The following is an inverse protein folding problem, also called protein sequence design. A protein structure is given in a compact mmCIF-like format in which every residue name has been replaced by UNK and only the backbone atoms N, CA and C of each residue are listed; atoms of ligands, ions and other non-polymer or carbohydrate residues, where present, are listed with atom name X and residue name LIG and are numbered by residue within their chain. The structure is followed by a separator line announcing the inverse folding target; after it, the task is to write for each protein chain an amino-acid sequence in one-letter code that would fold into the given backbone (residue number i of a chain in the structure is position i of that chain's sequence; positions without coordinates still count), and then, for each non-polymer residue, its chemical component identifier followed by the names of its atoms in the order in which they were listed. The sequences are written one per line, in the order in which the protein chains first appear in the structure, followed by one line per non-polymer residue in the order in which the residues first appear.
data_IF_454640185813
#
_entry.id   IF_454640185813
#
_cell.length_a   1.000
_cell.length_b   1.000
_cell.length_c   1.000
_cell.angle_alpha   90.00
_cell.angle_beta   90.00
_cell.angle_gamma   90.00
#
_symmetry.space_group_name_H-M   'P 1'
#
loop_
_entity.id
_entity.type
_entity.pdbx_description
1 polymer ?
#
# COMPACT_ATOMS: atom_id res chain seq x y z
N UNK A 1 49.93 -4.45 24.05
CA UNK A 1 48.42 -4.69 22.85
C UNK A 1 48.83 -4.77 21.93
N UNK A 2 47.91 -5.75 21.14
CA UNK A 2 48.13 -5.81 19.59
C UNK A 2 48.25 -4.19 18.64
N UNK A 3 49.26 -4.02 17.53
CA UNK A 3 49.43 -2.88 17.43
C UNK A 3 48.23 -2.38 15.96
N UNK A 4 47.79 -3.53 15.62
CA UNK A 4 46.82 -3.81 13.96
C UNK A 4 45.92 -4.83 14.23
N UNK A 5 44.59 -4.92 14.05
CA UNK A 5 44.08 -5.32 13.37
C UNK A 5 43.95 -6.62 12.70
N UNK A 6 43.27 -7.69 12.52
CA UNK A 6 43.85 -9.03 11.57
C UNK A 6 42.05 -9.05 10.99
N UNK A 7 42.29 -8.98 9.57
CA UNK A 7 41.07 -8.91 8.91
C UNK A 7 41.39 -10.51 7.50
N UNK A 8 39.91 -10.98 7.78
CA UNK A 8 39.28 -12.36 7.30
C UNK A 8 38.33 -12.21 6.29
N UNK A 9 38.26 -11.92 5.25
CA UNK A 9 37.13 -11.82 4.49
C UNK A 9 36.27 -13.20 4.72
N UNK A 10 34.71 -12.69 4.99
CA UNK A 10 33.83 -14.47 4.89
C UNK A 10 33.01 -13.98 2.88
N UNK A 11 32.60 -15.25 2.96
CA UNK A 11 32.00 -15.60 1.67
C UNK A 11 31.86 -14.34 0.36
N UNK A 12 33.17 -13.81 0.09
CA UNK A 12 32.85 -12.87 -0.90
C UNK A 12 32.56 -11.50 -0.38
N UNK A 13 30.93 -11.38 -0.72
CA UNK A 13 30.38 -9.88 -0.75
C UNK A 13 29.69 -9.99 0.83
N UNK A 14 29.60 -10.69 1.54
CA UNK A 14 28.96 -11.23 2.90
C UNK A 14 29.93 -10.02 4.60
N UNK A 15 31.10 -9.69 3.99
CA UNK A 15 31.38 -8.74 5.11
C UNK A 15 33.16 -9.18 5.39
N UNK A 16 33.64 -9.08 6.66
CA UNK A 16 34.87 -9.56 7.41
C UNK A 16 34.81 -9.99 8.77
N UNK A 17 35.49 -10.78 9.20
CA UNK A 17 35.77 -11.42 10.51
C UNK A 17 36.79 -10.49 11.10
N UNK A 18 37.06 -9.82 12.47
CA UNK A 18 38.14 -8.82 12.95
C UNK A 18 38.32 -9.50 14.01
N UNK A 19 39.75 -9.80 14.22
CA UNK A 19 40.34 -10.63 14.91
C UNK A 19 41.49 -9.36 15.99
N UNK A 20 42.21 -10.00 16.51
CA UNK A 20 43.52 -9.07 17.38
C UNK A 20 43.03 -8.07 18.10
N UNK A 21 41.87 -7.91 18.79
CA UNK A 21 41.51 -7.05 19.33
C UNK A 21 40.41 -6.80 20.00
N UNK A 22 40.32 -6.72 21.79
CA UNK A 22 39.76 -6.43 22.78
C UNK A 22 38.51 -5.65 22.56
N UNK A 23 37.10 -5.53 22.40
CA UNK A 23 36.10 -4.03 22.53
C UNK A 23 35.59 -4.07 24.11
N UNK A 24 36.70 -5.15 24.85
CA UNK A 24 35.78 -4.76 26.55
C UNK A 24 36.81 -3.97 26.77
N UNK A 25 38.42 -3.34 26.04
CA UNK A 25 38.93 -2.45 26.22
C UNK A 25 38.74 -1.12 25.63
N UNK A 26 39.14 -0.04 26.20
CA UNK A 26 39.18 1.05 25.35
C UNK A 26 40.13 0.82 24.38
N UNK A 27 40.03 1.19 23.03
CA UNK A 27 40.65 1.39 21.51
C UNK A 27 41.42 2.36 21.22
N UNK A 28 43.01 2.52 21.11
CA UNK A 28 43.10 4.07 20.72
C UNK A 28 42.71 4.17 19.35
N UNK A 29 43.00 5.45 18.44
CA UNK A 29 42.59 6.32 17.68
C UNK A 29 42.82 5.44 16.38
N UNK A 30 44.45 4.61 16.37
CA UNK A 30 44.78 4.36 15.67
C UNK A 30 44.13 2.72 15.02
N UNK A 31 43.85 1.68 15.72
CA UNK A 31 43.11 1.14 15.73
C UNK A 31 41.15 0.70 15.37
N UNK A 32 41.23 2.33 15.62
CA UNK A 32 40.02 2.69 15.18
C UNK A 32 39.51 2.98 14.06
N UNK A 33 40.91 4.03 13.45
CA UNK A 33 40.68 4.20 12.09
C UNK A 33 41.21 3.07 11.28
N UNK A 34 41.56 2.34 11.48
CA UNK A 34 41.89 0.53 10.76
C UNK A 34 39.93 0.19 10.88
N UNK A 35 39.55 -0.10 12.15
CA UNK A 35 38.48 0.13 11.79
C UNK A 35 37.81 0.07 10.92
N UNK A 36 37.57 1.72 11.14
CA UNK A 36 36.45 2.31 10.67
C UNK A 36 36.96 1.92 8.87
N UNK A 37 38.20 1.99 8.47
CA UNK A 37 38.59 1.41 7.27
C UNK A 37 38.01 0.31 6.26
N UNK A 38 37.91 -0.33 7.55
CA UNK A 38 37.44 -2.14 7.36
C UNK A 38 36.31 -1.94 7.16
N UNK A 39 35.29 -1.40 8.13
CA UNK A 39 34.03 -0.82 7.36
C UNK A 39 33.39 -0.67 6.47
N UNK A 40 34.23 0.72 5.95
CA UNK A 40 34.28 1.31 4.75
C UNK A 40 33.96 -0.08 3.30
N UNK A 41 35.31 -0.63 3.77
CA UNK A 41 35.68 -1.27 2.73
C UNK A 41 34.93 -2.84 2.45
N UNK A 42 34.32 -3.56 3.74
CA UNK A 42 33.95 -4.65 3.51
C UNK A 42 32.00 -4.54 3.54
N UNK A 43 31.87 -3.21 4.41
CA UNK A 43 29.96 -2.80 4.68
C UNK A 43 29.90 -3.41 5.73
N UNK A 44 29.94 -4.70 6.35
CA UNK A 44 29.42 -5.59 7.52
C UNK A 44 31.14 -6.03 7.69
N UNK A 45 31.13 -5.85 9.22
CA UNK A 45 32.20 -6.40 10.27
C UNK A 45 31.95 -6.84 11.35
N UNK A 46 32.44 -8.50 11.35
CA UNK A 46 32.17 -9.32 12.64
C UNK A 46 33.27 -9.25 13.80
N UNK A 47 32.85 -9.11 14.52
CA UNK A 47 33.44 -9.54 15.85
C UNK A 47 33.43 -10.57 16.62
N UNK A 48 34.30 -11.83 17.22
CA UNK A 48 33.80 -13.37 17.54
C UNK A 48 34.52 -13.11 19.29
N UNK A 49 33.11 -13.32 19.93
CA UNK A 49 34.08 -13.36 21.53
C UNK A 49 33.74 -12.48 22.12
N UNK A 50 33.19 -11.09 21.85
CA UNK A 50 32.89 -10.18 22.69
C UNK A 50 31.74 -10.17 23.50
N UNK A 51 32.02 -10.40 24.89
CA UNK A 51 31.06 -10.24 25.78
C UNK A 51 30.93 -8.56 26.53
N UNK A 52 30.36 -7.91 25.80
CA UNK A 52 30.02 -6.89 26.47
C UNK A 52 29.24 -6.22 27.09
N UNK A 53 29.44 -5.53 27.73
CA UNK A 53 28.86 -4.60 29.13
C UNK A 53 27.81 -3.69 27.63
N UNK A 54 26.45 -3.01 28.62
CA UNK A 54 25.83 -2.15 27.83
C UNK A 54 26.77 -1.17 27.91
N UNK A 55 27.11 -0.53 28.71
CA UNK A 55 28.43 0.78 28.54
C UNK A 55 29.08 0.59 27.89
N UNK A 56 30.23 -0.29 27.13
CA UNK A 56 30.99 -0.35 26.92
C UNK A 56 30.43 -0.81 25.31
N UNK A 57 29.27 -1.04 25.22
CA UNK A 57 28.61 -1.76 23.75
C UNK A 57 28.28 0.27 23.51
N UNK A 58 27.98 0.97 24.26
CA UNK A 58 27.43 2.46 24.26
C UNK A 58 28.58 3.05 23.73
N UNK A 59 30.07 2.69 24.37
CA UNK A 59 31.05 3.53 24.49
C UNK A 59 32.01 2.94 23.42
N UNK A 60 31.60 1.94 22.25
CA UNK A 60 32.06 1.40 21.11
C UNK A 60 31.24 2.15 19.78
N UNK A 61 29.88 1.90 20.31
CA UNK A 61 28.99 2.73 19.10
C UNK A 61 29.21 4.15 18.85
N UNK A 62 29.78 5.06 20.40
CA UNK A 62 29.74 6.74 20.17
C UNK A 62 30.87 6.84 19.75
N UNK A 63 31.87 5.99 18.94
CA UNK A 63 33.46 6.62 18.39
C UNK A 63 32.98 6.20 16.80
N UNK A 64 31.82 5.84 16.35
CA UNK A 64 31.18 6.10 15.10
C UNK A 64 30.03 7.41 14.71
N UNK A 65 29.60 7.91 15.95
CA UNK A 65 29.08 9.27 16.15
C UNK A 65 27.63 9.17 17.19
N UNK A 66 26.54 9.88 16.69
CA UNK A 66 25.33 10.11 17.79
C UNK A 66 24.57 9.25 17.41
N UNK A 67 24.37 8.38 18.84
CA UNK A 67 23.38 7.12 18.28
C UNK A 67 22.23 7.64 18.44
N UNK A 68 21.00 6.85 18.35
CA UNK A 68 19.49 7.33 17.75
C UNK A 68 18.68 6.03 18.72
N UNK A 69 17.54 6.66 19.28
CA UNK A 69 16.58 5.91 19.88
C UNK A 69 15.64 5.42 19.45
N UNK A 70 14.79 4.55 19.44
CA UNK A 70 13.83 3.93 18.47
C UNK A 70 12.43 3.51 19.80
N UNK A 71 11.20 4.09 19.72
CA UNK A 71 10.52 4.44 20.67
C UNK A 71 9.91 3.22 20.08
N UNK A 72 9.12 2.46 19.41
CA UNK A 72 8.69 0.96 19.05
C UNK A 72 9.27 0.14 19.90
N UNK A 73 10.54 0.00 20.37
CA UNK A 73 10.74 -1.40 21.11
C UNK A 73 11.31 -1.08 22.30
N UNK A 74 11.18 -2.24 22.97
CA UNK A 74 11.99 -2.08 24.75
C UNK A 74 13.93 -1.47 24.78
N UNK A 75 14.13 -1.06 25.11
CA UNK A 75 15.53 -0.60 25.26
C UNK A 75 15.81 -1.17 27.12
N UNK A 76 17.58 -1.54 26.70
CA UNK A 76 18.21 -1.74 27.96
C UNK A 76 17.65 -0.62 29.35
N UNK A 77 17.96 -0.90 30.39
CA UNK A 77 17.61 -0.44 31.27
C UNK A 77 18.49 1.00 31.87
N UNK A 78 18.68 1.82 31.62
CA UNK A 78 19.58 2.70 31.79
C UNK A 78 20.37 3.22 30.30
N UNK A 79 20.14 2.70 29.68
CA UNK A 79 20.52 2.95 28.31
C UNK A 79 19.38 2.85 26.93
N UNK A 80 18.70 3.76 27.21
CA UNK A 80 17.71 4.49 25.73
C UNK A 80 18.52 3.82 24.64
N UNK A 81 19.75 4.05 24.46
CA UNK A 81 20.31 3.57 23.06
C UNK A 81 19.96 2.40 22.28
N UNK A 82 20.13 1.54 23.60
CA UNK A 82 19.93 -0.08 23.08
C UNK A 82 19.03 -0.23 22.96
N UNK A 83 18.41 -0.63 21.53
CA UNK A 83 17.06 -1.42 21.46
C UNK A 83 17.27 -3.24 21.85
N UNK A 84 16.43 -3.34 22.42
CA UNK A 84 16.24 -4.87 22.62
C UNK A 84 15.70 -5.59 21.46
N UNK A 85 16.01 -6.35 20.77
CA UNK A 85 15.30 -7.20 19.30
C UNK A 85 15.21 -9.04 19.99
N UNK A 86 14.03 -8.86 20.10
CA UNK A 86 13.96 -10.45 20.92
C UNK A 86 12.99 -10.84 19.57
N UNK A 87 13.30 -12.30 19.30
CA UNK A 87 12.18 -12.39 18.65
C UNK A 87 12.04 -14.22 19.33
N UNK A 88 10.85 -14.42 19.57
CA UNK A 88 10.57 -16.25 19.78
C UNK A 88 9.18 -16.60 19.37
N UNK A 89 9.09 -17.95 20.14
CA UNK A 89 7.84 -18.62 20.04
C UNK A 89 6.12 -17.59 20.13
N UNK A 90 6.63 -16.91 21.17
CA UNK A 90 5.79 -16.22 21.87
C UNK A 90 5.52 -15.01 21.72
N UNK A 91 6.77 -14.20 20.91
CA UNK A 91 6.88 -13.10 20.23
C UNK A 91 7.80 -13.36 18.92
N UNK A 92 6.92 -13.54 17.52
CA UNK A 92 7.08 -13.81 16.40
C UNK A 92 7.82 -12.83 15.90
N UNK A 93 8.73 -12.67 15.00
CA UNK A 93 8.75 -11.72 14.27
C UNK A 93 7.77 -10.56 13.20
N UNK A 94 8.08 -9.53 13.22
CA UNK A 94 6.68 -8.65 12.78
C UNK A 94 6.75 -8.09 11.40
N UNK A 95 8.30 -8.43 11.18
CA UNK A 95 9.07 -8.16 9.64
C UNK A 95 9.64 -8.84 8.87
N UNK A 96 8.90 -9.70 8.15
CA UNK A 96 9.20 -11.25 7.30
C UNK A 96 9.49 -10.87 5.87
N UNK A 97 10.68 -9.06 5.84
CA UNK A 97 10.69 -9.24 4.22
C UNK A 97 12.04 -8.18 4.42
N UNK A 98 12.46 -8.38 3.18
CA UNK A 98 13.74 -7.60 2.86
C UNK A 98 13.44 -6.30 3.38
N UNK A 99 13.92 -5.28 3.87
CA UNK A 99 13.64 -4.20 4.17
C UNK A 99 15.02 -3.38 4.69
N UNK A 100 15.00 -2.09 4.47
CA UNK A 100 16.34 -1.22 4.73
C UNK A 100 15.64 0.44 5.82
N UNK A 101 16.47 0.30 6.98
CA UNK A 101 15.52 1.01 8.05
C UNK A 101 16.34 2.57 7.77
N UNK A 102 15.40 3.19 8.21
CA UNK A 102 15.67 4.58 8.44
C UNK A 102 16.29 5.29 7.35
N UNK A 103 15.85 4.75 5.84
CA UNK A 103 16.74 5.99 4.58
C UNK A 103 15.79 6.51 4.37
N UNK A 104 14.15 6.62 5.12
CA UNK A 104 13.71 8.01 4.44
C UNK A 104 13.77 9.01 5.24
N UNK A 105 14.51 9.11 6.06
CA UNK A 105 15.31 10.22 6.85
C UNK A 105 15.67 10.99 6.22
N UNK A 106 15.92 12.46 6.67
CA UNK A 106 16.79 13.86 5.97
C UNK A 106 18.37 13.36 6.26
N UNK A 107 18.45 12.99 7.12
CA UNK A 107 20.12 12.37 7.59
C UNK A 107 19.74 11.11 8.21
N UNK A 108 20.30 9.95 7.16
CA UNK A 108 19.89 8.28 7.78
C UNK A 108 20.88 8.07 8.64
N UNK A 109 20.83 6.68 9.40
CA UNK A 109 21.49 6.56 10.35
C UNK A 109 23.41 5.66 9.31
N UNK A 110 24.22 6.12 9.69
CA UNK A 110 25.02 5.82 9.49
C UNK A 110 25.24 4.00 9.09
N UNK A 111 24.69 3.48 9.54
CA UNK A 111 24.53 1.77 10.44
C UNK A 111 23.95 1.76 11.42
N UNK A 112 24.21 -0.17 11.99
CA UNK A 112 23.18 -0.39 13.05
C UNK A 112 24.83 -1.50 13.60
N UNK A 113 25.06 -1.47 14.95
CA UNK A 113 25.96 -2.00 15.93
C UNK A 113 24.91 -3.06 16.63
N UNK A 114 25.34 -4.69 16.30
CA UNK A 114 24.73 -5.65 16.69
C UNK A 114 25.28 -6.24 17.79
N UNK A 115 24.34 -6.88 18.98
CA UNK A 115 25.08 -7.37 19.98
C UNK A 115 24.28 -8.69 20.12
N UNK A 116 24.42 -9.79 19.35
CA UNK A 116 24.11 -10.88 19.70
C UNK A 116 24.24 -11.57 21.12
N UNK A 117 23.19 -11.70 21.81
CA UNK A 117 23.16 -12.19 23.29
C UNK A 117 22.49 -14.01 23.51
N UNK A 118 21.32 -14.15 22.20
CA UNK A 118 21.01 -15.46 22.06
C UNK A 118 20.99 -15.46 20.26
N UNK A 119 21.53 -16.62 20.05
CA UNK A 119 22.01 -16.76 18.50
C UNK A 119 21.70 -18.53 18.22
N UNK A 120 20.85 -19.67 18.11
CA UNK A 120 20.43 -20.45 17.35
C UNK A 120 21.52 -21.17 16.81
N UNK A 121 21.54 -22.41 17.33
CA UNK A 121 23.04 -23.07 17.39
C UNK A 121 22.47 -23.56 15.39
N UNK A 122 22.01 -23.41 14.85
CA UNK A 122 21.62 -23.35 13.35
C UNK A 122 20.52 -22.77 13.30
N UNK A 123 20.72 -21.87 11.71
CA UNK A 123 19.64 -21.40 11.12
C UNK A 123 19.61 -19.41 12.06
N UNK A 124 18.55 -18.94 11.88
CA UNK A 124 18.32 -17.47 12.14
C UNK A 124 17.34 -17.13 11.15
N UNK A 125 16.40 -15.83 11.55
CA UNK A 125 15.69 -15.40 11.24
C UNK A 125 16.30 -13.72 10.31
N UNK A 126 17.68 -13.34 10.78
CA UNK A 126 18.08 -12.30 10.14
C UNK A 126 19.70 -12.78 9.27
N UNK A 127 18.76 -12.06 7.69
CA UNK A 127 19.83 -12.20 6.85
C UNK A 127 19.79 -10.43 6.41
N UNK A 128 20.94 -10.41 5.59
CA UNK A 128 21.18 -9.30 5.02
C UNK A 128 22.02 -9.53 3.88
N UNK A 129 21.70 -8.51 2.99
CA UNK A 129 22.20 -8.78 1.35
C UNK A 129 22.91 -7.46 0.87
N UNK A 130 24.03 -7.71 0.18
CA UNK A 130 25.19 -6.47 -0.38
C UNK A 130 24.21 -6.22 -1.83
N UNK A 131 23.29 -4.55 -1.28
CA UNK A 131 23.18 -4.15 -2.57
C UNK A 131 23.79 -3.76 -4.11
N UNK A 132 25.23 -3.78 -3.37
CA UNK A 132 26.40 -3.42 -4.48
C UNK A 132 26.53 -4.67 -5.13
N UNK A 133 26.41 -5.69 -4.60
CA UNK A 133 26.77 -6.90 -5.42
C UNK A 133 25.81 -7.50 -6.10
N UNK A 134 24.06 -7.10 -5.53
CA UNK A 134 22.82 -7.33 -6.27
C UNK A 134 23.12 -6.92 -7.59
N UNK A 135 23.59 -5.26 -7.72
CA UNK A 135 23.09 -4.07 -8.41
C UNK A 135 24.50 -4.68 -9.98
N UNK A 136 25.84 -5.23 -8.89
CA UNK A 136 26.68 -5.71 -9.91
C UNK A 136 26.56 -7.13 -10.52
N UNK A 137 25.34 -7.53 -10.44
CA UNK A 137 25.06 -8.76 -10.78
C UNK A 137 24.08 -8.87 -11.66
N UNK A 138 23.31 -7.50 -11.67
CA UNK A 138 22.42 -7.50 -12.66
C UNK A 138 23.40 -7.13 -14.30
N UNK A 139 22.02 -7.58 -15.30
CA UNK A 139 23.07 -7.36 -16.63
C UNK A 139 22.47 -5.60 -17.10
N UNK A 140 23.90 -5.55 -18.16
CA UNK A 140 23.59 -3.99 -18.28
C UNK A 140 23.00 -3.28 -18.81
N UNK A 141 21.91 -4.04 -19.63
CA UNK A 141 20.24 -3.38 -19.60
C UNK A 141 19.84 -3.22 -18.42
N UNK A 142 19.84 -4.06 -17.43
CA UNK A 142 19.46 -3.58 -16.17
C UNK A 142 19.97 -2.54 -15.19
N UNK A 143 21.41 -2.52 -15.55
CA UNK A 143 22.16 -1.63 -14.97
C UNK A 143 21.36 -0.13 -15.42
N UNK A 144 21.89 -0.33 -16.70
CA UNK A 144 21.45 0.74 -17.30
C UNK A 144 19.97 1.82 -17.12
N UNK A 145 18.78 0.78 -17.08
CA UNK A 145 17.49 1.40 -17.04
C UNK A 145 17.34 1.71 -15.15
N UNK A 146 17.80 1.32 -14.61
CA UNK A 146 18.13 1.64 -12.76
C UNK A 146 18.98 2.66 -12.71
N UNK A 147 19.97 3.15 -13.52
CA UNK A 147 20.79 4.51 -13.32
C UNK A 147 19.93 5.71 -13.87
N UNK A 148 19.22 5.68 -14.69
CA UNK A 148 18.58 6.91 -14.87
C UNK A 148 17.01 7.20 -13.68
N UNK A 149 16.98 6.50 -12.77
CA UNK A 149 16.03 6.24 -11.62
C UNK A 149 16.38 6.78 -10.57
N UNK A 150 15.61 7.99 -9.64
CA UNK A 150 15.01 8.13 -8.42
C UNK A 150 14.67 7.23 -7.63
N UNK A 151 15.31 7.12 -6.43
CA UNK A 151 14.96 6.04 -5.19
C UNK A 151 13.89 7.08 -4.50
N UNK A 152 12.87 6.32 -3.93
CA UNK A 152 12.14 7.71 -2.67
C UNK A 152 12.09 6.73 -1.72
N UNK A 153 12.79 7.00 -0.75
CA UNK A 153 12.81 6.13 0.39
C UNK A 153 11.68 7.05 1.37
N UNK A 154 10.33 6.12 1.57
CA UNK A 154 9.47 6.53 1.92
C UNK A 154 9.20 5.59 3.33
N UNK A 155 8.83 6.23 4.61
CA UNK A 155 8.56 5.26 5.74
C UNK A 155 6.97 4.92 5.69
N UNK A 156 6.00 4.91 5.09
CA UNK A 156 4.71 4.99 4.51
C UNK A 156 4.59 3.27 3.70
N UNK A 157 5.51 2.82 3.32
CA UNK A 157 5.74 1.63 2.57
C UNK A 157 6.57 0.63 3.56
N UNK A 158 7.30 0.55 4.12
CA UNK A 158 8.16 -0.15 4.80
C UNK A 158 7.21 -0.68 6.33
N UNK A 159 6.12 0.33 6.79
CA UNK A 159 5.28 -0.08 7.35
C UNK A 159 3.88 -0.18 7.46
N UNK A 160 3.45 -0.78 5.99
CA UNK A 160 2.05 -0.52 5.55
C UNK A 160 1.59 -1.62 6.36
N UNK A 161 1.51 -2.80 6.60
CA UNK A 161 1.42 -3.72 7.40
C UNK A 161 1.04 -3.27 8.92
N UNK A 162 1.88 -2.69 9.47
CA UNK A 162 1.86 -2.21 10.68
C UNK A 162 0.83 -1.21 10.52
N UNK A 163 0.54 -0.22 10.09
CA UNK A 163 -0.09 0.48 10.16
C UNK A 163 -1.57 -0.14 9.36
N UNK A 164 -1.99 -1.02 9.01
CA UNK A 164 -2.52 -1.99 8.39
C UNK A 164 -3.58 -3.01 9.50
N UNK A 165 -3.31 -2.77 10.76
CA UNK A 165 -3.64 -3.57 12.12
C UNK A 165 -5.41 -2.99 11.98
N UNK A 166 -5.94 -4.26 12.65
CA UNK A 166 -7.45 -4.62 12.40
C UNK A 166 -8.27 -3.18 12.95
N UNK A 167 -8.87 -2.58 12.06
CA UNK A 167 -9.42 -1.19 12.63
C UNK A 167 -8.71 0.35 11.43
N UNK A 168 -8.15 -0.49 10.95
CA UNK A 168 -6.53 0.41 10.41
C UNK A 168 -7.02 0.92 8.82
N UNK A 169 -7.91 0.31 8.24
CA UNK A 169 -7.87 -0.01 6.53
C UNK A 169 -8.64 1.29 5.80
N UNK A 170 -7.89 1.98 5.20
CA UNK A 170 -8.51 3.01 4.45
C UNK A 170 -9.57 2.61 3.68
N UNK A 171 -10.38 3.38 3.25
CA UNK A 171 -11.85 3.02 2.42
C UNK A 171 -10.77 2.53 0.64
N UNK A 172 -11.62 1.51 -0.23
CA UNK A 172 -11.12 2.15 -1.09
C UNK A 172 -11.04 2.93 -2.11
N UNK A 173 -12.02 4.11 -1.68
CA UNK A 173 -12.27 5.64 -2.52
C UNK A 173 -10.79 6.31 -2.05
N UNK A 174 -10.14 6.53 -0.82
CA UNK A 174 -9.09 7.20 -0.24
C UNK A 174 -7.77 6.58 -0.79
N UNK A 175 -7.69 5.20 -0.95
CA UNK A 175 -6.43 4.70 -1.41
C UNK A 175 -6.72 4.96 -3.44
N UNK A 176 -7.43 4.91 -3.67
CA UNK A 176 -7.63 5.35 -5.42
C UNK A 176 -7.20 7.07 -4.73
N UNK A 177 -7.78 8.08 -4.15
CA UNK A 177 -7.26 9.28 -4.62
C UNK A 177 -5.65 9.46 -4.05
N UNK A 178 -5.55 8.88 -2.74
CA UNK A 178 -3.91 8.48 -2.81
C UNK A 178 -2.96 8.75 -3.99
N UNK A 179 -2.85 6.96 -4.35
CA UNK A 179 -1.83 6.95 -5.94
C UNK A 179 -2.44 7.45 -7.02
N UNK A 180 -3.20 8.31 -7.02
CA UNK A 180 -3.60 9.31 -8.14
C UNK A 180 -2.88 10.92 -7.57
N UNK A 181 -2.68 11.09 -6.36
CA UNK A 181 -2.24 12.08 -5.76
C UNK A 181 -0.70 11.98 -5.83
N UNK A 182 -0.02 10.62 -5.85
CA UNK A 182 1.27 10.77 -5.85
C UNK A 182 1.73 10.41 -7.47
N UNK A 183 1.20 10.68 -8.50
CA UNK A 183 1.08 10.71 -9.78
C UNK A 183 1.05 11.77 -10.37
N UNK A 184 0.89 12.70 -9.42
CA UNK A 184 1.02 14.42 -9.44
C UNK A 184 -0.41 14.73 -10.00
N UNK A 185 -2.03 13.91 -9.53
CA UNK A 185 -2.67 14.54 -10.21
C UNK A 185 -3.44 15.76 -9.08
N UNK A 186 -4.44 16.67 -9.24
CA UNK A 186 -5.28 17.46 -8.42
C UNK A 186 -6.46 16.54 -8.33
N UNK A 187 -6.93 16.29 -7.01
CA UNK A 187 -7.97 15.76 -6.45
C UNK A 187 -8.98 15.92 -5.46
N UNK A 188 -10.45 16.24 -5.99
CA UNK A 188 -11.17 16.40 -5.63
C UNK A 188 -12.40 15.00 -5.02
N UNK A 189 -12.54 15.17 -4.10
CA UNK A 189 -13.22 13.84 -3.03
C UNK A 189 -14.42 14.79 -2.81
N UNK A 190 -15.63 13.55 -2.93
CA UNK A 190 -16.64 14.05 -2.91
C UNK A 190 -17.89 12.92 -1.86
N UNK A 191 -18.39 13.00 -1.16
CA UNK A 191 -19.57 11.98 -0.28
C UNK A 191 -20.14 13.14 0.99
N UNK A 192 -21.22 12.41 1.07
CA UNK A 192 -22.24 13.03 2.38
C UNK A 192 -21.29 13.60 4.02
N UNK A 193 -20.38 12.90 4.16
CA UNK A 193 -20.03 12.82 5.39
C UNK A 193 -19.12 14.21 5.43
N UNK A 194 -19.26 14.95 5.79
CA UNK A 194 -18.48 16.42 5.52
C UNK A 194 -17.26 15.84 6.47
N UNK A 195 -17.14 15.80 7.97
CA UNK A 195 -16.45 15.49 8.88
C UNK A 195 -15.19 14.93 8.79
N UNK A 196 -15.59 12.91 7.93
CA UNK A 196 -14.82 12.17 7.00
C UNK A 196 -14.28 13.15 5.85
N UNK A 197 -14.80 13.35 5.01
CA UNK A 197 -13.90 13.93 4.01
C UNK A 197 -13.41 15.14 4.46
N UNK A 198 -13.35 15.88 5.31
CA UNK A 198 -12.31 16.88 5.84
C UNK A 198 -10.78 16.09 6.21
N UNK A 199 -11.41 15.12 7.08
CA UNK A 199 -10.34 14.11 7.82
C UNK A 199 -9.62 13.74 6.51
N UNK A 200 -10.64 13.01 5.63
CA UNK A 200 -9.41 12.49 4.76
C UNK A 200 -8.64 13.66 3.95
N UNK A 201 -9.37 14.95 3.35
CA UNK A 201 -8.27 15.51 2.73
C UNK A 201 -7.27 15.96 3.38
N UNK A 202 -7.25 16.52 4.81
CA UNK A 202 -6.20 16.49 5.68
C UNK A 202 -5.13 15.48 5.52
N UNK A 203 -5.32 14.48 5.48
CA UNK A 203 -4.88 13.25 5.05
C UNK A 203 -4.12 13.29 4.01
N UNK A 204 -4.76 12.94 2.47
CA UNK A 204 -4.42 13.13 1.32
C UNK A 204 -3.74 14.35 1.06
N UNK A 205 -3.96 15.94 1.63
CA UNK A 205 -3.24 16.68 1.42
C UNK A 205 -1.37 16.86 1.40
N UNK A 206 -1.26 15.63 2.32
CA UNK A 206 -0.11 14.94 2.36
C UNK A 206 0.99 14.59 1.41
N UNK A 207 0.15 14.02 -0.08
CA UNK A 207 0.62 13.65 -0.89
C UNK A 207 0.20 14.52 -2.09
N UNK A 208 -0.16 15.35 -2.54
CA UNK A 208 -0.38 16.28 -3.22
C UNK A 208 -2.01 17.13 -2.82
N UNK A 209 -2.16 17.84 -3.70
CA UNK A 209 -3.30 18.96 -4.10
C UNK A 209 -4.23 18.23 -3.64
N UNK A 210 -5.16 18.01 -2.34
CA UNK A 210 -6.95 17.28 -2.45
C UNK A 210 -7.78 18.46 -1.58
N UNK A 211 -9.21 18.45 -2.72
CA UNK A 211 -10.02 19.15 -2.02
C UNK A 211 -11.18 18.62 -1.87
N UNK A 212 -12.09 18.79 -1.07
CA UNK A 212 -13.29 18.26 -0.96
C UNK A 212 -14.66 18.84 -1.39
N UNK A 213 -15.99 18.16 -1.12
CA UNK A 213 -16.91 18.98 -1.79
C UNK A 213 -18.28 17.86 -1.11
N UNK A 214 -18.87 18.69 -0.32
CA UNK A 214 -20.31 17.85 0.26
C UNK A 214 -20.91 16.86 -1.08
N UNK A 215 -21.38 16.22 -1.33
CA UNK A 215 -22.56 15.71 -1.96
C UNK A 215 -23.16 14.04 -1.65
N UNK A 216 -24.85 14.44 -1.49
CA UNK A 216 -25.39 13.67 -2.02
C UNK A 216 -25.44 12.79 -3.56
N UNK A 217 -24.59 11.90 -4.04
CA UNK A 217 -25.42 11.46 -5.50
C UNK A 217 -26.47 11.10 -6.05
N UNK A 218 -27.73 10.81 -4.52
CA UNK A 218 -28.90 11.31 -4.71
C UNK A 218 -29.63 12.09 -5.48
N UNK A 219 -29.24 13.54 -4.85
CA UNK A 219 -29.72 14.71 -4.91
C UNK A 219 -29.18 15.23 -6.63
N UNK A 220 -29.89 15.57 -7.57
CA UNK A 220 -29.25 15.87 -8.73
C UNK A 220 -29.46 17.14 -8.85
N UNK A 221 -29.71 18.05 -8.23
CA UNK A 221 -29.14 19.60 -7.95
C UNK A 221 -27.95 19.76 -7.41
N UNK A 222 -27.31 18.67 -6.60
CA UNK A 222 -26.04 19.05 -5.74
C UNK A 222 -25.20 18.48 -6.42
N UNK A 223 -25.22 17.36 -7.74
CA UNK A 223 -24.61 17.32 -8.42
C UNK A 223 -24.47 17.95 -9.50
N UNK A 224 -25.19 18.66 -9.87
CA UNK A 224 -25.33 20.47 -10.64
C UNK A 224 -24.61 21.03 -10.08
N UNK A 225 -24.49 21.52 -9.01
CA UNK A 225 -24.05 22.83 -8.19
C UNK A 225 -22.33 22.12 -7.48
N UNK A 226 -22.33 20.67 -7.73
CA UNK A 226 -20.96 20.35 -7.79
C UNK A 226 -19.88 20.33 -8.79
N UNK A 227 -20.46 20.27 -10.27
CA UNK A 227 -19.61 20.30 -11.70
C UNK A 227 -19.72 21.48 -11.85
N UNK A 228 -20.85 22.82 -11.82
CA UNK A 228 -20.33 23.86 -11.84
C UNK A 228 -19.23 24.61 -10.78
N UNK A 229 -19.26 24.24 -9.36
CA UNK A 229 -18.01 24.55 -8.65
C UNK A 229 -16.81 23.83 -9.22
N UNK A 230 -16.58 23.14 -10.20
CA UNK A 230 -15.57 22.34 -10.62
C UNK A 230 -15.02 23.30 -11.57
N UNK A 231 -15.98 23.59 -12.80
CA UNK A 231 -16.22 24.21 -13.92
C UNK A 231 -15.28 26.02 -13.43
N UNK A 232 -16.09 26.16 -12.36
CA UNK A 232 -15.44 27.93 -11.80
C UNK A 232 -13.86 27.22 -11.26
N UNK A 233 -13.77 26.74 -10.81
CA UNK A 233 -12.29 26.52 -9.81
C UNK A 233 -11.19 25.78 -10.52
N UNK A 234 -11.56 24.25 -11.69
CA UNK A 234 -10.48 23.56 -12.32
C UNK A 234 -10.58 23.87 -13.87
N UNK A 235 -11.53 24.55 -14.37
CA UNK A 235 -12.06 24.70 -15.60
C UNK A 235 -11.83 23.49 -16.49
N UNK A 236 -11.80 22.25 -16.00
CA UNK A 236 -11.63 20.89 -16.91
C UNK A 236 -11.87 19.69 -15.63
N UNK A 237 -12.12 18.67 -16.24
CA UNK A 237 -12.11 17.32 -16.26
C UNK A 237 -11.91 16.24 -16.49
N UNK A 238 -10.79 15.83 -16.17
CA UNK A 238 -10.09 14.77 -16.76
C UNK A 238 -10.78 13.34 -16.58
N UNK A 239 -10.74 12.67 -15.18
CA UNK A 239 -11.24 11.57 -14.42
C UNK A 239 -12.12 11.69 -13.70
N UNK A 240 -13.02 10.77 -14.16
CA UNK A 240 -14.38 10.18 -12.88
C UNK A 240 -14.03 9.13 -12.60
N UNK A 241 -14.15 8.87 -10.77
CA UNK A 241 -14.13 8.06 -10.45
C UNK A 241 -15.53 7.83 -9.71
N UNK A 242 -16.07 6.76 -10.40
CA UNK A 242 -17.65 6.48 -9.43
C UNK A 242 -17.30 5.09 -8.64
N UNK A 243 -16.97 5.54 -7.38
CA UNK A 243 -16.75 4.89 -6.12
C UNK A 243 -17.69 4.77 -5.38
N UNK A 244 -18.68 6.00 -4.74
CA UNK A 244 -19.79 5.77 -4.17
C UNK A 244 -20.87 4.58 -3.98
N UNK A 245 -21.34 4.22 -2.96
CA UNK A 245 -21.85 2.96 -2.78
C UNK A 245 -22.24 2.08 -1.64
N UNK A 246 -22.91 1.29 -1.40
CA UNK A 246 -23.59 0.67 -0.17
C UNK A 246 -24.60 0.10 -0.63
N UNK A 247 -24.31 -1.31 0.70
CA UNK A 247 -25.42 -2.55 0.32
C UNK A 247 -25.09 -3.01 1.66
N UNK A 248 -26.06 -3.65 2.14
CA UNK A 248 -26.64 -4.44 3.41
C UNK A 248 -27.06 -6.30 3.34
N UNK A 249 -26.62 -7.14 3.44
CA UNK A 249 -27.12 -8.33 3.54
C UNK A 249 -28.54 -8.66 3.53
N UNK A 250 -29.30 -9.42 3.21
CA UNK A 250 -30.63 -9.43 3.16
C UNK A 250 -31.34 -10.49 2.51
N UNK A 251 -32.26 -11.35 2.81
CA UNK A 251 -32.97 -12.75 1.74
C UNK A 251 -33.63 -11.64 0.66
N UNK A 252 -33.87 -12.31 -0.57
CA UNK A 252 -34.77 -11.73 -1.20
C UNK A 252 -36.08 -11.20 -1.26
N UNK A 253 -37.00 -12.09 -1.09
CA UNK A 253 -38.00 -12.25 -0.01
C UNK A 253 -38.47 -11.27 0.85
N UNK A 254 -37.24 -10.41 1.78
CA UNK A 254 -37.14 -9.74 3.22
C UNK A 254 -36.57 -8.28 2.96
N UNK A 255 -36.21 -8.26 1.45
CA UNK A 255 -35.96 -6.75 1.34
C UNK A 255 -37.04 -5.49 0.82
N UNK A 256 -37.07 -5.18 2.33
CA UNK A 256 -38.73 -3.83 1.70
C UNK A 256 -37.94 -3.20 0.58
N UNK A 257 -39.17 -2.62 -0.01
CA UNK A 257 -39.25 -1.41 -0.53
C UNK A 257 -38.19 -0.36 -0.84
N UNK A 258 -38.31 0.22 0.38
CA UNK A 258 -37.46 1.40 0.71
C UNK A 258 -36.10 0.75 0.82
N UNK A 259 -35.46 -0.13 1.38
CA UNK A 259 -34.08 -1.12 1.51
C UNK A 259 -33.63 -0.91 -0.18
N UNK A 260 -34.61 -1.75 -1.06
CA UNK A 260 -34.22 -1.64 -2.43
C UNK A 260 -33.94 -0.31 -3.22
N UNK A 261 -35.33 0.42 -2.91
CA UNK A 261 -34.57 1.67 -3.79
C UNK A 261 -33.32 2.13 -3.18
N UNK A 262 -32.98 2.24 -1.55
CA UNK A 262 -31.67 3.06 -1.03
C UNK A 262 -30.55 2.19 -1.42
N UNK A 263 -30.54 1.02 -1.69
CA UNK A 263 -29.20 0.43 -2.71
C UNK A 263 -29.28 1.00 -4.21
N UNK A 264 -30.27 0.48 -4.72
CA UNK A 264 -30.79 1.27 -6.57
C UNK A 264 -30.35 2.49 -6.69
N UNK A 265 -30.78 3.45 -6.18
CA UNK A 265 -30.63 4.88 -5.96
C UNK A 265 -29.14 5.48 -5.46
N UNK A 266 -28.71 4.85 -4.66
CA UNK A 266 -26.75 4.94 -3.96
C UNK A 266 -26.33 4.50 -5.71
N UNK A 267 -26.28 3.21 -5.62
CA UNK A 267 -25.80 2.34 -6.60
C UNK A 267 -25.78 2.74 -8.01
N UNK A 268 -26.77 3.01 -8.43
CA UNK A 268 -27.30 2.76 -10.07
C UNK A 268 -27.90 4.35 -10.37
N UNK A 269 -28.83 4.72 -9.53
CA UNK A 269 -28.98 5.92 -10.73
C UNK A 269 -28.08 7.17 -9.91
N UNK A 270 -27.52 7.13 -8.42
CA UNK A 270 -26.29 8.37 -8.71
C UNK A 270 -25.54 8.16 -9.37
N UNK A 271 -25.06 6.63 -9.85
CA UNK A 271 -23.44 6.63 -10.66
C UNK A 271 -24.05 7.44 -11.88
N UNK A 272 -25.32 6.79 -12.46
CA UNK A 272 -25.65 7.81 -13.78
C UNK A 272 -25.59 9.05 -13.75
N UNK A 273 -26.22 9.87 -12.94
CA UNK A 273 -26.24 10.82 -12.67
C UNK A 273 -25.32 11.68 -12.57
N UNK A 274 -23.90 11.56 -11.58
CA UNK A 274 -22.88 12.05 -11.87
C UNK A 274 -21.96 11.83 -13.05
N UNK A 275 -22.16 10.63 -13.35
CA UNK A 275 -21.54 10.32 -15.14
C UNK A 275 -22.72 11.17 -16.24
N UNK A 276 -23.56 11.58 -15.96
CA UNK A 276 -24.01 11.86 -17.42
C UNK A 276 -24.15 13.53 -17.27
N UNK A 277 -23.63 13.91 -16.19
CA UNK A 277 -23.57 15.65 -15.63
C UNK A 277 -22.18 15.76 -16.09
N UNK A 278 -20.82 15.12 -15.66
CA UNK A 278 -19.78 15.33 -15.79
C UNK A 278 -19.30 15.28 -17.42
N UNK A 279 -20.15 14.05 -18.43
CA UNK A 279 -20.15 14.14 -19.51
C UNK A 279 -20.49 15.11 -20.16
N UNK A 280 -21.70 16.05 -19.72
CA UNK A 280 -22.15 17.20 -20.58
C UNK A 280 -21.64 18.12 -20.22
N UNK A 281 -21.18 18.57 -19.11
CA UNK A 281 -20.45 19.73 -18.33
C UNK A 281 -18.73 19.84 -18.57
N UNK A 282 -18.14 18.54 -18.87
CA UNK A 282 -16.83 18.72 -19.37
C UNK A 282 -16.78 17.53 -20.68
N UNK A 283 -16.87 16.00 -20.28
CA UNK A 283 -16.17 15.07 -20.98
C UNK A 283 -16.70 15.50 -22.82
N UNK A 284 -18.18 15.38 -23.26
CA UNK A 284 -18.26 15.88 -24.22
C UNK A 284 -17.72 16.66 -25.05
N UNK A 285 -17.60 18.21 -24.34
CA UNK A 285 -17.10 19.00 -24.97
C UNK A 285 -15.68 19.23 -25.16
N UNK A 286 -14.71 18.71 -24.30
CA UNK A 286 -13.38 18.81 -24.04
C UNK A 286 -13.25 17.59 -25.36
N UNK A 287 -13.99 17.11 -25.70
CA UNK A 287 -13.30 15.62 -26.25
C UNK A 287 -12.31 14.68 -25.87
N UNK A 288 -12.64 14.56 -24.76
CA UNK A 288 -11.72 13.77 -23.63
C UNK A 288 -12.10 13.61 -22.07
N UNK A 289 -11.75 12.54 -21.98
CA UNK A 289 -12.50 11.93 -20.58
C UNK A 289 -12.37 10.97 -20.34
N UNK A 290 -12.11 10.21 -18.96
CA UNK A 290 -12.58 8.90 -18.72
C UNK A 290 -12.90 8.43 -17.81
N UNK A 291 -13.80 7.76 -17.11
CA UNK A 291 -14.81 6.96 -16.42
C UNK A 291 -14.04 5.93 -15.89
N UNK A 292 -14.12 5.64 -14.44
CA UNK A 292 -13.71 4.25 -14.12
C UNK A 292 -15.36 4.49 -13.04
N UNK A 293 -15.87 2.68 -13.35
CA UNK A 293 -16.80 2.59 -12.19
C UNK A 293 -16.62 1.18 -11.37
N UNK A 294 -16.04 2.19 -10.06
CA UNK A 294 -15.74 0.66 -9.16
C UNK A 294 -17.62 -0.06 -8.98
N UNK A 295 -17.43 -1.11 -9.07
CA UNK A 295 -18.91 -2.22 -8.80
C UNK A 295 -18.59 -3.01 -7.80
N UNK A 296 -18.75 -4.36 -7.72
CA UNK A 296 -18.66 -5.87 -7.64
C UNK A 296 -18.63 -6.19 -8.22
N UNK A 297 -17.74 -7.96 -7.60
CA UNK A 297 -18.04 -9.35 -8.67
C UNK A 297 -19.72 -9.52 -8.51
N UNK A 298 -20.21 -9.49 -9.64
CA UNK A 298 -21.59 -9.72 -10.45
C UNK A 298 -21.37 -11.09 -11.41
N UNK A 299 -20.56 -11.74 -11.44
CA UNK A 299 -20.31 -12.78 -12.56
C UNK A 299 -21.61 -13.57 -12.59
N UNK A 300 -21.91 -14.36 -11.35
CA UNK A 300 -22.49 -15.44 -11.12
C UNK A 300 -24.01 -15.10 -10.03
N UNK A 301 -24.20 -13.88 -10.43
CA UNK A 301 -25.29 -12.86 -9.70
C UNK A 301 -24.80 -13.04 -8.11
N UNK A 302 -25.94 -12.22 -7.21
CA UNK A 302 -25.47 -11.67 -5.95
C UNK A 302 -26.42 -12.27 -4.45
N UNK A 303 -26.29 -13.79 -4.69
CA UNK A 303 -27.08 -14.48 -3.80
C UNK A 303 -26.85 -13.09 -2.09
N UNK A 304 -28.17 -13.05 -1.38
CA UNK A 304 -28.04 -12.90 0.07
C UNK A 304 -28.14 -10.97 -0.30
N UNK A 305 -27.82 -10.57 -1.61
CA UNK A 305 -28.09 -9.02 -1.73
C UNK A 305 -28.81 -8.56 -3.19
N UNK A 306 -29.57 -9.18 -3.28
CA UNK A 306 -30.75 -9.38 -4.62
C UNK A 306 -30.61 -7.81 -5.36
N UNK A 307 -30.47 -6.64 -4.67
CA UNK A 307 -30.07 -5.32 -4.96
C UNK A 307 -29.48 -4.84 -5.41
N UNK A 308 -27.95 -5.11 -5.06
CA UNK A 308 -26.56 -5.08 -5.02
C UNK A 308 -26.33 -5.83 -6.24
N UNK A 309 -26.28 -6.79 -6.53
CA UNK A 309 -26.42 -7.72 -7.91
C UNK A 309 -27.19 -6.90 -9.26
N UNK A 310 -28.15 -6.43 -8.96
CA UNK A 310 -28.68 -5.57 -9.77
C UNK A 310 -28.63 -4.09 -10.56
N UNK A 311 -27.96 -3.01 -8.78
CA UNK A 311 -27.55 -2.18 -9.34
C UNK A 311 -26.24 -2.20 -10.15
N UNK A 312 -25.32 -2.75 -9.71
CA UNK A 312 -23.98 -3.37 -10.38
C UNK A 312 -24.12 -3.90 -11.44
N UNK A 313 -25.25 -4.24 -12.20
CA UNK A 313 -24.96 -5.40 -13.11
C UNK A 313 -25.56 -4.11 -14.02
N UNK A 314 -26.20 -3.46 -13.63
CA UNK A 314 -26.98 -2.39 -14.13
C UNK A 314 -25.85 -1.15 -14.95
N UNK A 315 -25.08 -0.79 -13.86
CA UNK A 315 -23.83 0.08 -14.19
C UNK A 315 -22.52 -0.43 -15.20
N UNK A 316 -22.15 -2.39 -15.01
CA UNK A 316 -21.87 -2.84 -15.60
C UNK A 316 -21.95 -2.71 -17.12
N UNK A 317 -23.67 -2.77 -17.08
CA UNK A 317 -24.26 -2.80 -18.20
C UNK A 317 -24.22 -1.17 -19.62
N UNK A 318 -24.49 -0.13 -18.15
CA UNK A 318 -24.12 1.27 -18.69
C UNK A 318 -22.63 1.81 -19.03
N UNK A 319 -21.86 0.58 -18.74
CA UNK A 319 -20.00 1.31 -18.88
C UNK A 319 -20.04 0.74 -20.51
N UNK A 320 -20.65 -0.33 -20.50
CA UNK A 320 -20.30 -0.64 -22.32
C UNK A 320 -21.64 -0.42 -23.13
N UNK A 321 -22.55 0.45 -23.16
CA UNK A 321 -23.16 1.62 -23.97
C UNK A 321 -22.66 2.97 -23.77
N UNK A 322 -22.11 3.30 -23.08
CA UNK A 322 -21.23 4.62 -22.86
C UNK A 322 -20.19 4.33 -23.62
N UNK A 323 -19.36 3.42 -23.29
CA UNK A 323 -18.62 3.29 -24.35
C UNK A 323 -18.50 3.12 -25.82
N UNK A 324 -19.36 2.83 -26.50
CA UNK A 324 -19.73 2.67 -27.58
C UNK A 324 -20.19 4.27 -28.21
N UNK A 325 -21.56 5.16 -27.37
CA UNK A 325 -21.96 5.90 -27.17
C UNK A 325 -20.86 7.42 -27.50
N UNK A 326 -20.21 7.55 -26.78
CA UNK A 326 -19.14 8.73 -26.51
C UNK A 326 -17.87 8.33 -26.79
N UNK A 327 -17.42 7.16 -28.12
CA UNK A 327 -16.04 6.97 -28.54
C UNK A 327 -15.67 8.30 -29.33
N UNK A 328 -16.48 8.39 -30.22
CA UNK A 328 -16.63 9.33 -31.10
C UNK A 328 -16.19 11.19 -30.00
N UNK A 329 -16.40 11.22 -28.72
CA UNK A 329 -15.64 12.19 -28.42
C UNK A 329 -14.63 11.90 -27.64
N UNK A 330 -13.87 10.54 -27.56
CA UNK A 330 -12.40 10.52 -27.28
C UNK A 330 -12.95 10.20 -25.46
N UNK A 331 -14.00 9.39 -25.33
CA UNK A 331 -14.40 9.70 -23.85
C UNK A 331 -14.07 7.85 -23.56
N UNK A 332 -13.26 7.64 -22.65
CA UNK A 332 -13.44 6.20 -22.22
C UNK A 332 -14.08 5.96 -21.00
N UNK A 333 -14.46 4.64 -20.89
CA UNK A 333 -15.06 4.50 -19.28
C UNK A 333 -15.44 2.70 -19.46
N UNK A 334 -14.76 2.47 -17.95
CA UNK A 334 -14.64 1.04 -18.11
C UNK A 334 -15.32 1.04 -16.84
N UNK A 335 -15.10 -0.50 -15.93
CA UNK A 335 -15.72 -0.72 -14.46
C UNK A 335 -14.42 -1.44 -14.16
N UNK A 336 -13.77 -1.61 -12.84
CA UNK A 336 -13.77 -2.42 -12.02
C UNK A 336 -14.05 -2.93 -11.13
N UNK A 337 -14.05 -4.49 -11.17
CA UNK A 337 -15.18 -5.32 -10.27
C UNK A 337 -14.07 -5.89 -8.82
N UNK A 338 -14.05 -5.75 -7.52
CA UNK A 338 -13.26 -6.19 -7.03
C UNK A 338 -14.11 -7.15 -6.03
N UNK A 339 -13.44 -7.85 -5.74
CA UNK A 339 -13.69 -9.28 -4.80
C UNK A 339 -13.87 -8.90 -3.46
N UNK A 340 -13.63 -9.67 -2.17
CA UNK A 340 -13.48 -9.39 -1.06
C UNK A 340 -12.08 -9.05 -0.59
N UNK A 341 -12.61 -7.46 -0.27
CA UNK A 341 -10.71 -6.31 -0.06
C UNK A 341 -11.08 -6.68 1.34
N UNK A 342 -9.91 -5.98 1.75
CA UNK A 342 -9.30 -5.71 3.22
C UNK A 342 -9.46 -4.26 2.71
N UNK A 343 -10.68 -3.92 4.12
CA UNK A 343 -11.00 -2.16 4.31
C UNK A 343 -12.10 -2.35 5.19
N UNK A 344 -11.91 -0.73 5.56
CA UNK A 344 -13.18 -0.24 6.32
C UNK A 344 -14.81 -0.89 5.95
N UNK A 345 -14.53 -1.01 4.66
CA UNK A 345 -15.80 -1.59 4.19
C UNK A 345 -15.90 -2.65 4.91
N UNK A 346 -15.32 -4.02 5.04
CA UNK A 346 -15.70 -4.90 5.81
C UNK A 346 -16.33 -4.72 7.49
N UNK A 347 -16.06 -3.36 7.99
CA UNK A 347 -16.71 -3.24 9.34
C UNK A 347 -18.09 -3.65 9.26
N UNK A 348 -18.99 -3.54 8.00
CA UNK A 348 -20.38 -3.50 8.06
C UNK A 348 -20.90 -5.19 8.12
N UNK A 349 -20.03 -5.79 8.22
CA UNK A 349 -20.27 -7.18 8.21
C UNK A 349 -19.75 -7.93 9.57
N UNK A 350 -20.88 -8.86 9.82
CA UNK A 350 -20.34 -10.16 11.31
C UNK A 350 -19.12 -10.27 11.28
N UNK A 351 -18.65 -10.55 12.50
CA UNK A 351 -17.11 -11.42 12.34
C UNK A 351 -16.91 -12.62 11.99
N UNK A 352 -18.24 -13.81 11.92
CA UNK A 352 -18.45 -14.84 11.72
C UNK A 352 -18.25 -15.36 10.16
N UNK A 353 -19.31 -13.73 9.14
CA UNK A 353 -18.89 -14.02 7.86
C UNK A 353 -17.60 -13.93 7.44
N UNK A 354 -16.57 -12.88 8.15
CA UNK A 354 -15.36 -13.26 7.71
C UNK A 354 -14.32 -14.51 7.97
N UNK A 355 -15.02 -15.25 9.02
CA UNK A 355 -14.12 -16.35 9.44
C UNK A 355 -14.25 -17.05 8.00
N UNK A 356 -12.77 -17.86 7.59
CA UNK A 356 -12.81 -18.93 6.50
C UNK A 356 -12.67 -18.20 5.24
N UNK A 357 -13.20 -16.56 5.16
CA UNK A 357 -13.76 -16.41 3.95
C UNK A 357 -12.59 -16.12 2.94
N UNK A 358 -10.96 -16.37 3.05
CA UNK A 358 -10.02 -16.38 2.54
C UNK A 358 -9.82 -17.77 1.69
N UNK A 359 -10.30 -18.83 2.35
CA UNK A 359 -9.87 -20.26 2.01
C UNK A 359 -11.19 -20.61 0.78
N UNK A 360 -12.21 -20.06 0.74
CA UNK A 360 -13.05 -19.80 -0.83
C UNK A 360 -12.51 -18.67 -1.85
N UNK A 361 -11.27 -18.33 -1.69
CA UNK A 361 -10.98 -16.88 -2.55
C UNK A 361 -9.64 -18.33 -3.20
N UNK A 362 -9.63 -18.30 -4.73
CA UNK A 362 -8.30 -19.47 -5.08
C UNK A 362 -7.06 -18.96 -4.79
N UNK A 363 -6.89 -17.48 -4.48
CA UNK A 363 -5.50 -16.77 -4.02
C UNK A 363 -5.14 -17.32 -2.83
N UNK A 364 -6.07 -17.54 -2.04
CA UNK A 364 -6.54 -17.94 -0.59
C UNK A 364 -5.94 -16.68 0.35
N UNK A 365 -6.36 -15.13 0.01
CA UNK A 365 -6.17 -14.18 0.90
C UNK A 365 -7.34 -13.43 -0.20
N UNK A 366 -7.53 -12.25 0.72
CA UNK A 366 -8.59 -10.99 0.41
C UNK A 366 -7.28 -10.25 -0.28
N UNK A 367 -8.13 -9.58 -1.39
CA UNK A 367 -7.44 -8.85 -2.05
C UNK A 367 -6.99 -7.06 -0.75
N UNK A 368 -6.05 -6.23 -1.35
CA UNK A 368 -6.14 -5.05 -0.46
C UNK A 368 -6.62 -3.64 -1.70
N UNK A 369 -7.02 -2.52 -0.99
CA UNK A 369 -7.57 -1.43 -1.52
C UNK A 369 -6.22 -0.93 -2.80
N UNK A 370 -5.39 -1.30 -1.80
CA UNK A 370 -3.69 -0.62 -2.88
C UNK A 370 -4.01 -1.56 -4.48
N UNK A 371 -4.36 -2.82 -4.14
CA UNK A 371 -4.12 -3.28 -5.94
C UNK A 371 -5.75 -2.73 -6.52
N UNK A 372 -6.33 -2.90 -5.73
CA UNK A 372 -7.63 -1.93 -6.45
C UNK A 372 -7.73 -0.49 -6.85
N UNK A 373 -7.12 0.17 -6.11
CA UNK A 373 -6.14 1.45 -6.52
C UNK A 373 -5.20 1.59 -7.99
N UNK A 374 -4.17 0.74 -7.99
CA UNK A 374 -3.23 0.14 -9.04
C UNK A 374 -4.12 -0.43 -10.66
N UNK A 375 -4.85 -0.45 -10.51
CA UNK A 375 -5.89 -1.44 -11.72
C UNK A 375 -6.73 0.11 -11.96
N UNK A 376 -7.10 0.62 -11.11
CA UNK A 376 -8.00 1.93 -11.48
C UNK A 376 -6.80 2.73 -11.92
N UNK A 377 -6.25 3.12 -11.63
CA UNK A 377 -4.92 4.20 -11.91
C UNK A 377 -4.60 3.77 -13.57
N UNK A 378 -4.20 2.21 -13.69
CA UNK A 378 -3.89 1.89 -15.05
C UNK A 378 -5.50 2.26 -15.53
N UNK A 379 -6.15 1.84 -15.44
CA UNK A 379 -7.74 2.27 -16.40
C UNK A 379 -7.63 3.43 -16.58
N UNK A 380 -7.29 4.41 -15.89
CA UNK A 380 -7.25 6.05 -15.63
C UNK A 380 -5.55 6.50 -16.72
N UNK A 381 -4.98 5.64 -16.45
CA UNK A 381 -4.07 6.48 -17.70
C UNK A 381 -3.75 5.98 -18.98
N UNK A 382 -3.00 6.45 -20.06
CA UNK A 382 -2.55 6.54 -21.08
C UNK A 382 -2.23 4.94 -21.13
N UNK A 383 -1.88 3.80 -20.69
CA UNK A 383 -1.22 3.17 -20.31
C UNK A 383 -2.63 1.96 -21.16
N UNK A 384 -4.17 2.29 -20.87
CA UNK A 384 -5.30 1.81 -21.12
C UNK A 384 -5.94 2.62 -22.31
N UNK A 385 -5.03 3.37 -22.88
CA UNK A 385 -5.83 4.14 -24.60
C UNK A 385 -6.70 3.45 -25.18
N UNK A 386 -6.54 2.44 -25.34
CA UNK A 386 -7.44 1.08 -26.27
C UNK A 386 -8.12 0.28 -25.32
N UNK A 387 -8.22 0.39 -24.35
CA UNK A 387 -9.18 0.11 -23.35
C UNK A 387 -10.66 0.73 -22.93
N UNK A 388 -12.08 0.38 -23.70
CA UNK A 388 -13.02 0.92 -23.18
C UNK A 388 -14.13 0.10 -23.09
N UNK A 389 -14.93 -0.09 -22.51
CA UNK A 389 -16.46 -0.67 -21.92
C UNK A 389 -16.62 -2.26 -21.30
N UNK A 390 -15.09 -2.16 -20.29
CA UNK A 390 -14.66 -3.33 -19.82
C UNK A 390 -14.99 -3.56 -18.71
N UNK A 391 -15.47 -4.49 -17.83
CA UNK A 391 -15.50 -5.17 -16.71
C UNK A 391 -14.16 -5.75 -16.60
N UNK A 392 -13.64 -5.18 -15.51
CA UNK A 392 -12.04 -5.99 -14.92
C UNK A 392 -12.26 -6.20 -13.74
N UNK A 393 -12.23 -7.92 -13.48
CA UNK A 393 -12.73 -8.12 -12.49
C UNK A 393 -11.09 -8.26 -11.29
N UNK A 394 -11.25 -8.06 -10.01
CA UNK A 394 -10.07 -7.85 -9.19
C UNK A 394 -10.38 -9.40 -7.98
N UNK A 395 -10.71 -9.98 -8.38
CA UNK A 395 -11.15 -11.05 -7.34
C UNK A 395 -10.87 -12.23 -6.74
N UNK A 396 -9.08 -12.26 -7.12
CA UNK A 396 -8.61 -13.70 -6.68
C UNK A 396 -8.61 -14.43 -7.63
N UNK A 397 -9.52 -14.69 -8.39
CA UNK A 397 -9.88 -15.78 -9.56
C UNK A 397 -11.46 -16.27 -8.43
N UNK A 398 -12.07 -15.43 -7.57
CA UNK A 398 -13.41 -16.06 -6.71
C UNK A 398 -14.60 -16.10 -8.03
N UNK A 399 -14.55 -15.29 -8.38
CA UNK A 399 -15.36 -15.46 -10.13
C UNK A 399 -15.46 -16.59 -10.84
N UNK A 400 -14.77 -17.41 -10.55
CA UNK A 400 -14.52 -18.45 -11.97
C UNK A 400 -14.35 -19.53 -10.88
N UNK A 401 -14.28 -19.66 -9.26
CA UNK A 401 -14.17 -20.47 -8.61
C UNK A 401 -15.42 -21.49 -7.90
N UNK A 402 -15.51 -22.82 -7.51
CA UNK A 402 -16.74 -23.31 -7.00
C UNK A 402 -16.96 -24.93 -7.96
N UNK A 403 -17.44 -25.26 -7.24
CA UNK A 403 -17.88 -26.92 -7.94
C UNK A 403 -17.65 -27.86 -8.88
N UNK A 404 -16.81 -27.36 -9.56
CA UNK A 404 -16.23 -28.56 -10.71
C UNK A 404 -14.78 -29.15 -10.04
N UNK A 405 -13.99 -27.98 -9.44
CA UNK A 405 -12.69 -28.73 -8.77
C UNK A 405 -11.85 -28.23 -7.20
N UNK A 406 -12.38 -28.96 -6.87
CA UNK A 406 -11.32 -28.91 -4.90
C UNK A 406 -10.30 -28.33 -5.04
N UNK A 407 -9.13 -27.68 -4.55
CA UNK A 407 -7.99 -27.14 -4.35
C UNK A 407 -7.55 -27.59 -3.00
N UNK A 408 -6.88 -28.22 -2.71
CA UNK A 408 -6.16 -28.81 -1.22
C UNK A 408 -6.04 -26.91 -0.50
N UNK A 409 -6.04 -26.96 0.77
CA UNK A 409 -5.95 -25.73 1.46
C UNK A 409 -4.04 -26.15 1.33
N UNK A 410 -3.71 -24.71 1.37
CA UNK A 410 -2.26 -24.93 1.21
C UNK A 410 -1.55 -24.68 2.63
#
# INVERSE_FOLDING_TARGET
MPTHIQINKIAHALGAEISGIDLRQPLTDEIFEELHAALCEHFVIFFRDQNLTPAQHKQFALRFGALQTHPAYPTVEGFPEITILENDKDNPSKIEKWHIDMTFRKRPPLGSILHAKSVPAVGGDTMWASMYAAYKGLSDAMQHFLSGLTAIHDFAFGFQESLAEPGGGSGIGFTIAKEFLETGAHIIIASRDEERLKKACDELSAFGSCRYLVLDIRETEQIKSLFENIAEHEGRLDILINNAGGQFPSSAEDISVNGWNAVINNNLNGTWFVTQQAAKQFFLQQKNGIIVNIIANIFRGFPGMAHTGAARAGVSNLTKTLAVEWAHKNVRINAVAPGIIKSTGLDQYPPEFLKGISSKIPMKRLGTTTEVAHLTLFLASDMAKYITGETVYIDGGSRLWGDMWEIPDV
#
